data_IF_117723329878
#
_entry.id   IF_117723329878
#
_cell.length_a   1.000
_cell.length_b   1.000
_cell.length_c   1.000
_cell.angle_alpha   90.00
_cell.angle_beta   90.00
_cell.angle_gamma   90.00
#
_symmetry.space_group_name_H-M   'P 1'
#
loop_
_entity.id
_entity.type
_entity.pdbx_description
1 polymer ?
#
# COMPACT_ATOMS: atom_id res chain seq x y z
N UNK A 1 -32.67 -18.39 -70.67
CA UNK A 1 -32.13 -17.64 -69.43
C UNK A 1 -32.43 -18.11 -68.14
N UNK A 2 -31.01 -18.48 -68.03
CA UNK A 2 -30.73 -19.46 -66.04
C UNK A 2 -30.06 -18.77 -65.60
N UNK A 3 -28.62 -18.42 -66.00
CA UNK A 3 -27.61 -17.95 -65.19
C UNK A 3 -27.45 -16.44 -64.42
N UNK A 4 -27.98 -16.10 -64.68
CA UNK A 4 -27.99 -14.69 -64.39
C UNK A 4 -28.06 -13.89 -62.99
N UNK A 5 -28.87 -15.39 -61.80
CA UNK A 5 -28.94 -14.94 -60.78
C UNK A 5 -27.74 -15.97 -59.84
N UNK A 6 -27.06 -16.41 -59.67
CA UNK A 6 -25.65 -16.70 -59.24
C UNK A 6 -24.46 -15.24 -59.02
N UNK A 7 -24.62 -14.94 -60.87
CA UNK A 7 -23.38 -13.84 -60.86
C UNK A 7 -24.39 -12.81 -60.14
N UNK A 8 -25.18 -12.29 -60.03
CA UNK A 8 -25.90 -11.60 -58.98
C UNK A 8 -25.40 -11.11 -57.75
N UNK A 9 -25.74 -12.50 -57.15
CA UNK A 9 -25.40 -13.38 -55.55
C UNK A 9 -24.18 -12.91 -55.69
N UNK A 10 -23.13 -13.38 -56.15
CA UNK A 10 -21.75 -13.21 -56.32
C UNK A 10 -21.43 -11.88 -56.35
N UNK A 11 -21.50 -11.01 -57.16
CA UNK A 11 -21.49 -9.31 -57.10
C UNK A 11 -22.12 -8.57 -56.12
N UNK A 12 -23.15 -8.89 -55.49
CA UNK A 12 -23.81 -8.82 -53.76
C UNK A 12 -22.69 -8.95 -53.14
N UNK A 13 -22.39 -10.23 -53.19
CA UNK A 13 -21.26 -11.05 -51.62
C UNK A 13 -20.16 -10.24 -51.93
N UNK A 14 -19.07 -10.03 -53.40
CA UNK A 14 -18.11 -8.80 -53.32
C UNK A 14 -18.44 -7.55 -53.06
N UNK A 15 -19.52 -6.95 -53.23
CA UNK A 15 -20.03 -5.80 -53.21
C UNK A 15 -20.13 -5.19 -51.53
N UNK A 16 -21.07 -6.43 -50.90
CA UNK A 16 -21.30 -6.19 -49.84
C UNK A 16 -19.82 -6.15 -48.56
N UNK A 17 -19.10 -7.88 -49.47
CA UNK A 17 -17.73 -7.86 -48.46
C UNK A 17 -16.53 -6.58 -48.43
N UNK A 18 -16.33 -6.29 -49.71
CA UNK A 18 -15.48 -4.69 -49.79
C UNK A 18 -16.27 -3.15 -49.31
N UNK A 19 -17.51 -3.40 -48.56
CA UNK A 19 -18.36 -2.26 -47.84
C UNK A 19 -17.51 -2.61 -46.21
N UNK A 20 -17.76 -3.87 -45.90
CA UNK A 20 -17.81 -4.53 -44.63
C UNK A 20 -16.64 -4.71 -44.56
N UNK A 21 -15.51 -5.01 -45.15
CA UNK A 21 -14.01 -5.80 -44.67
C UNK A 21 -13.54 -4.65 -44.29
N UNK A 22 -13.33 -3.21 -44.94
CA UNK A 22 -12.78 -2.17 -44.46
C UNK A 22 -13.46 -1.30 -43.11
N UNK A 23 -15.12 -1.83 -42.99
CA UNK A 23 -15.61 -1.37 -41.56
C UNK A 23 -15.04 -2.48 -40.45
N UNK A 24 -14.73 -3.74 -40.59
CA UNK A 24 -14.55 -4.45 -39.59
C UNK A 24 -12.67 -4.28 -39.17
N UNK A 25 -11.92 -3.82 -40.90
CA UNK A 25 -10.58 -3.94 -40.62
C UNK A 25 -10.47 -2.35 -39.13
N UNK A 26 -11.72 -1.49 -39.75
CA UNK A 26 -11.66 0.04 -39.27
C UNK A 26 -12.15 -0.03 -37.71
N UNK A 27 -12.82 -0.93 -37.35
CA UNK A 27 -13.07 -1.00 -35.94
C UNK A 27 -11.54 -1.43 -34.87
N UNK A 28 -10.53 -2.17 -36.15
CA UNK A 28 -9.42 -1.90 -34.82
C UNK A 28 -8.02 -1.01 -35.75
N UNK A 29 -8.25 -0.61 -36.86
CA UNK A 29 -7.49 0.15 -37.96
C UNK A 29 -7.91 1.86 -37.17
N UNK A 30 -6.83 2.17 -36.69
CA UNK A 30 -7.42 4.04 -36.80
C UNK A 30 -7.73 3.97 -35.37
N UNK A 31 -8.26 3.40 -34.57
CA UNK A 31 -9.04 3.28 -33.10
C UNK A 31 -7.78 2.94 -32.11
N UNK A 32 -6.91 2.48 -32.27
CA UNK A 32 -5.48 2.31 -31.65
C UNK A 32 -4.50 2.68 -31.68
N UNK A 33 -4.23 3.69 -31.27
CA UNK A 33 -2.37 4.16 -31.82
C UNK A 33 -1.27 3.06 -30.91
N UNK A 34 -0.52 2.64 -31.61
CA UNK A 34 0.37 2.13 -31.12
C UNK A 34 1.34 2.72 -30.41
N UNK A 35 1.65 2.37 -29.08
CA UNK A 35 2.57 2.92 -28.53
C UNK A 35 4.26 2.60 -28.95
N UNK A 36 5.13 3.03 -29.31
CA UNK A 36 6.88 2.22 -29.66
C UNK A 36 7.39 2.25 -28.71
N UNK A 37 7.04 1.16 -27.86
CA UNK A 37 7.66 0.70 -26.42
C UNK A 37 9.14 -0.01 -26.27
N UNK A 38 9.84 0.23 -27.76
CA UNK A 38 11.38 -0.04 -27.73
C UNK A 38 11.98 0.61 -27.32
N UNK A 39 12.11 1.83 -26.70
CA UNK A 39 13.17 2.87 -26.20
C UNK A 39 13.19 2.22 -24.29
N UNK A 40 13.83 2.66 -23.66
CA UNK A 40 14.31 2.90 -22.51
C UNK A 40 13.39 3.06 -21.64
N UNK A 41 12.81 2.88 -20.40
CA UNK A 41 11.88 3.98 -19.41
C UNK A 41 10.12 3.21 -19.72
N UNK A 42 9.56 4.54 -20.17
CA UNK A 42 7.82 4.69 -20.07
C UNK A 42 7.82 4.79 -21.27
N UNK A 43 7.02 4.53 -22.19
CA UNK A 43 6.31 4.59 -23.63
C UNK A 43 4.68 4.96 -23.67
N UNK A 44 4.15 4.27 -22.23
CA UNK A 44 2.93 4.18 -22.08
C UNK A 44 2.25 5.65 -21.40
N UNK A 45 1.59 6.64 -22.36
CA UNK A 45 0.97 7.65 -21.21
C UNK A 45 -0.12 6.83 -20.10
N UNK A 46 0.85 6.59 -19.00
CA UNK A 46 -0.25 6.05 -17.84
C UNK A 46 -1.85 6.58 -17.69
N UNK A 47 -1.88 8.53 -18.14
CA UNK A 47 -2.50 9.25 -17.80
C UNK A 47 -4.07 9.19 -18.57
N UNK A 48 -3.82 8.37 -20.15
CA UNK A 48 -4.57 8.27 -20.87
C UNK A 48 -5.53 7.55 -20.98
N UNK A 49 -5.37 6.55 -19.86
CA UNK A 49 -6.45 5.33 -19.06
C UNK A 49 -6.68 5.55 -17.73
N UNK A 50 -5.62 6.01 -17.20
CA UNK A 50 -5.75 6.39 -15.53
C UNK A 50 -6.00 8.14 -15.33
N UNK A 51 -6.44 8.52 -16.02
CA UNK A 51 -6.91 10.19 -15.86
C UNK A 51 -7.65 10.57 -14.23
N UNK A 52 -8.37 9.83 -14.05
CA UNK A 52 -9.00 9.95 -12.56
C UNK A 52 -8.01 9.65 -11.77
N UNK A 53 -7.23 8.79 -11.52
CA UNK A 53 -6.09 8.58 -10.44
C UNK A 53 -4.88 9.62 -10.27
N UNK A 54 -5.09 9.54 -11.86
CA UNK A 54 -3.71 11.03 -11.88
C UNK A 54 -4.05 12.18 -11.78
N UNK A 55 -5.35 12.78 -11.77
CA UNK A 55 -5.42 14.06 -10.79
C UNK A 55 -5.64 14.13 -9.65
N UNK A 56 -5.92 12.87 -8.64
CA UNK A 56 -6.44 12.88 -7.09
C UNK A 56 -4.71 12.39 -6.96
N UNK A 57 -3.98 12.01 -7.65
CA UNK A 57 -2.23 12.30 -7.17
C UNK A 57 -2.35 13.49 -7.53
N UNK A 58 -2.39 14.36 -8.38
CA UNK A 58 -1.75 15.62 -8.03
C UNK A 58 -2.52 16.87 -7.62
N UNK A 59 -3.99 16.51 -7.02
CA UNK A 59 -4.58 16.99 -5.92
C UNK A 59 -3.98 17.23 -4.31
N UNK A 60 -3.51 15.81 -4.21
CA UNK A 60 -3.10 16.00 -2.74
C UNK A 60 -1.85 15.85 -2.78
N UNK A 61 -0.61 17.12 -1.68
CA UNK A 61 0.55 17.06 -1.46
C UNK A 61 0.86 15.76 -0.54
N UNK A 62 1.65 15.30 -0.56
CA UNK A 62 2.08 13.96 0.46
C UNK A 62 3.52 13.62 -0.26
N UNK A 63 4.06 12.57 0.76
CA UNK A 63 5.41 12.40 0.93
C UNK A 63 6.09 11.91 -0.89
N UNK A 64 5.46 11.31 -1.77
CA UNK A 64 5.15 10.93 -2.97
C UNK A 64 4.85 11.98 -4.13
N UNK A 65 4.18 13.28 -3.56
CA UNK A 65 3.43 13.99 -4.79
C UNK A 65 3.89 15.59 -4.79
N UNK A 66 5.07 15.58 -4.17
CA UNK A 66 5.29 16.78 -4.01
C UNK A 66 6.05 17.45 -2.75
N UNK A 67 5.83 16.55 -1.44
CA UNK A 67 5.86 17.07 -0.51
C UNK A 67 7.98 17.44 0.08
N UNK A 68 8.09 16.59 -1.02
CA UNK A 68 9.63 16.92 -0.86
C UNK A 68 10.21 17.45 -2.12
N UNK A 69 9.61 18.47 -2.57
CA UNK A 69 9.80 18.89 -3.58
C UNK A 69 10.08 18.40 -5.05
N UNK A 70 9.63 17.14 -4.71
CA UNK A 70 9.84 16.45 -6.41
C UNK A 70 8.64 15.38 -6.02
N UNK A 71 8.30 15.39 -7.67
CA UNK A 71 6.72 14.87 -8.01
C UNK A 71 6.85 13.21 -8.47
N UNK A 72 6.78 12.51 -8.26
CA UNK A 72 6.83 10.55 -8.23
C UNK A 72 6.45 11.12 -9.76
N UNK A 73 6.68 10.52 -10.64
CA UNK A 73 6.06 10.04 -11.86
C UNK A 73 5.60 8.34 -11.85
N UNK A 74 4.39 8.03 -12.32
CA UNK A 74 3.46 6.98 -12.47
C UNK A 74 4.87 5.81 -12.70
N UNK A 75 5.92 5.49 -13.33
CA UNK A 75 6.92 4.45 -13.89
C UNK A 75 7.73 4.28 -12.51
N UNK A 76 8.09 5.26 -11.76
CA UNK A 76 8.88 5.15 -10.65
C UNK A 76 8.01 3.85 -9.75
N UNK A 77 7.14 4.07 -9.03
CA UNK A 77 6.32 2.79 -8.75
C UNK A 77 6.21 1.81 -9.36
N UNK A 78 5.83 2.15 -10.79
CA UNK A 78 4.84 0.88 -11.38
C UNK A 78 5.30 0.27 -12.39
N UNK A 79 7.07 0.95 -12.19
CA UNK A 79 7.86 -0.28 -13.55
C UNK A 79 8.80 -0.43 -12.70
N UNK A 80 9.23 -0.64 -11.54
CA UNK A 80 10.38 -0.36 -10.93
C UNK A 80 10.54 -1.66 -10.87
N UNK A 81 12.38 -1.81 -11.31
CA UNK A 81 12.92 -3.36 -11.38
C UNK A 81 13.37 -4.41 -9.83
N UNK A 82 13.02 -3.22 -8.48
CA UNK A 82 12.47 -4.60 -7.49
C UNK A 82 11.23 -5.13 -7.24
N UNK A 83 10.18 -4.56 -8.19
CA UNK A 83 9.00 -5.53 -8.04
C UNK A 83 8.88 -6.56 -7.87
N UNK A 84 9.67 -7.35 -8.81
CA UNK A 84 9.64 -8.84 -8.79
C UNK A 84 8.91 -8.96 -10.60
N UNK A 85 8.47 -8.12 -10.88
CA UNK A 85 7.93 -8.25 -12.16
C UNK A 85 8.54 -8.35 -13.77
N UNK A 86 7.94 -8.51 -14.72
CA UNK A 86 8.74 -8.64 -15.92
C UNK A 86 7.19 -8.28 -16.84
N UNK A 87 7.89 -6.58 -16.98
CA UNK A 87 7.32 -5.36 -18.23
C UNK A 87 7.05 -5.93 -19.61
N UNK A 88 6.28 -5.88 -20.43
CA UNK A 88 6.88 -6.00 -22.33
C UNK A 88 7.97 -5.13 -22.55
N UNK A 89 8.72 -5.26 -23.60
CA UNK A 89 9.33 -4.92 -23.94
C UNK A 89 9.89 -5.51 -25.66
N UNK A 90 9.88 -4.34 -26.23
CA UNK A 90 10.56 -4.50 -27.50
C UNK A 90 11.78 -4.43 -27.58
N UNK A 91 13.00 -4.79 -28.39
CA UNK A 91 14.16 -4.74 -28.69
C UNK A 91 14.50 -3.60 -29.47
N UNK A 92 15.90 -2.80 -28.79
CA UNK A 92 15.95 -1.30 -29.54
C UNK A 92 16.11 -1.99 -31.13
N UNK A 93 17.05 -2.81 -31.14
CA UNK A 93 17.46 -3.01 -32.53
C UNK A 93 16.44 -3.73 -33.33
N UNK A 94 15.44 -4.52 -32.63
CA UNK A 94 14.06 -4.91 -34.15
C UNK A 94 13.30 -5.04 -33.61
N UNK A 95 12.50 -4.07 -34.18
CA UNK A 95 10.45 -4.01 -33.95
C UNK A 95 9.94 -5.07 -33.46
N UNK A 96 10.67 -6.31 -34.15
CA UNK A 96 9.65 -7.43 -34.66
C UNK A 96 10.31 -8.36 -33.43
N UNK A 97 11.50 -8.32 -32.41
CA UNK A 97 11.49 -8.87 -31.23
C UNK A 97 11.08 -8.61 -29.74
N UNK A 98 9.90 -9.24 -30.07
CA UNK A 98 8.46 -8.42 -28.79
C UNK A 98 9.11 -9.81 -27.56
N UNK A 99 9.30 -8.72 -26.32
CA UNK A 99 9.42 -9.77 -25.00
C UNK A 99 8.14 -9.27 -24.39
N UNK A 100 7.12 -10.72 -24.49
CA UNK A 100 6.33 -10.13 -23.56
C UNK A 100 6.00 -10.28 -22.15
N UNK A 101 5.56 -9.16 -21.25
CA UNK A 101 5.90 -9.11 -19.74
C UNK A 101 5.54 -10.66 -19.84
N UNK A 102 5.49 -11.36 -18.36
CA UNK A 102 4.79 -12.34 -17.63
C UNK A 102 3.88 -11.59 -16.64
N UNK A 103 3.73 -10.87 -16.19
CA UNK A 103 2.94 -10.07 -15.01
C UNK A 103 2.64 -9.07 -15.26
N UNK A 104 3.04 -7.94 -15.68
CA UNK A 104 2.29 -6.55 -16.40
C UNK A 104 3.08 -6.33 -17.65
N UNK A 105 1.81 -5.55 -18.63
CA UNK A 105 1.13 -5.29 -19.70
C UNK A 105 2.28 -3.90 -19.28
N UNK A 106 1.87 -3.05 -18.65
CA UNK A 106 2.48 -1.68 -18.81
C UNK A 106 2.58 -0.86 -17.45
N UNK A 107 2.54 -1.72 -16.30
CA UNK A 107 2.40 -1.08 -14.48
C UNK A 107 1.82 -2.18 -14.12
N UNK A 108 2.30 -2.07 -12.51
CA UNK A 108 1.85 -3.27 -11.49
C UNK A 108 1.55 -2.80 -10.44
N UNK A 109 0.89 -3.35 -9.36
CA UNK A 109 0.56 -3.49 -8.24
C UNK A 109 1.55 -3.17 -7.37
N UNK A 110 1.86 -2.24 -7.01
CA UNK A 110 3.33 -1.95 -5.97
C UNK A 110 2.77 -1.90 -4.79
N UNK A 111 3.80 -2.57 -3.81
CA UNK A 111 3.74 -2.64 -2.50
C UNK A 111 4.61 -1.89 -1.59
N UNK A 112 4.30 -0.83 -0.32
CA UNK A 112 4.91 0.23 0.02
C UNK A 112 6.37 -0.44 0.72
N UNK A 113 6.53 -1.89 1.37
CA UNK A 113 7.53 -2.20 1.46
C UNK A 113 8.38 -3.00 0.49
N UNK A 114 7.90 -2.79 -1.17
CA UNK A 114 8.80 -3.04 -2.21
C UNK A 114 10.12 -1.90 -2.00
N UNK A 115 9.53 -0.57 -1.74
CA UNK A 115 10.88 0.75 -1.47
C UNK A 115 11.23 0.40 -0.03
N UNK A 116 9.75 0.68 0.81
CA UNK A 116 10.21 0.27 2.09
C UNK A 116 10.90 -0.69 2.94
N UNK A 117 11.03 -1.99 2.67
CA UNK A 117 11.90 -2.73 2.98
C UNK A 117 13.07 -3.03 2.99
N UNK A 118 13.97 -2.11 2.56
CA UNK A 118 15.53 -1.90 2.57
C UNK A 118 15.74 -3.11 1.36
N UNK A 119 15.21 -3.45 0.57
CA UNK A 119 15.52 -4.59 -0.60
C UNK A 119 16.11 -3.64 -1.50
N UNK A 120 17.37 -2.84 -0.92
CA UNK A 120 18.48 -2.21 -2.32
C UNK A 120 19.42 -3.13 -2.65
N UNK A 121 18.77 -3.66 -3.70
CA UNK A 121 20.10 -4.47 -4.69
C UNK A 121 21.09 -3.82 -5.22
N UNK A 122 21.70 -3.95 -6.39
CA UNK A 122 22.91 -2.99 -6.98
C UNK A 122 21.79 -2.81 -8.37
N UNK A 123 20.96 -3.82 -8.91
CA UNK A 123 20.20 -3.94 -9.92
C UNK A 123 19.21 -2.29 -9.30
N UNK A 124 18.72 -2.02 -8.57
CA UNK A 124 18.18 -0.80 -8.08
C UNK A 124 18.76 0.40 -8.58
N UNK A 125 20.15 0.38 -8.24
CA UNK A 125 21.11 1.62 -8.08
C UNK A 125 21.25 1.56 -9.85
N UNK A 126 22.03 0.45 -10.51
CA UNK A 126 21.71 0.74 -12.19
C UNK A 126 20.98 0.86 -13.08
N UNK A 127 19.41 0.45 -12.35
CA UNK A 127 18.25 0.95 -13.20
C UNK A 127 18.01 2.20 -12.98
N UNK A 128 18.31 2.80 -11.88
CA UNK A 128 17.71 4.51 -11.62
C UNK A 128 18.43 5.34 -12.35
N UNK A 129 20.13 4.77 -11.85
CA UNK A 129 21.07 5.68 -12.54
C UNK A 129 20.92 6.01 -14.23
N UNK A 130 20.90 4.95 -14.71
CA UNK A 130 20.32 4.92 -16.12
C UNK A 130 19.21 5.14 -17.03
N UNK A 131 18.40 5.28 -15.90
CA UNK A 131 16.72 5.73 -16.25
C UNK A 131 16.70 7.39 -16.09
N UNK A 132 17.20 7.55 -14.87
CA UNK A 132 16.40 9.02 -14.21
C UNK A 132 17.85 9.74 -13.80
N UNK A 133 19.35 9.76 -13.90
CA UNK A 133 20.24 10.06 -13.03
C UNK A 133 20.12 10.41 -11.89
N UNK A 134 21.43 10.55 -11.45
CA UNK A 134 21.65 11.11 -9.93
C UNK A 134 21.08 12.36 -9.56
N UNK A 135 19.91 12.76 -9.66
CA UNK A 135 18.75 14.09 -9.28
C UNK A 135 17.79 13.22 -8.80
N UNK A 136 17.49 11.70 -9.46
CA UNK A 136 16.56 11.33 -8.82
C UNK A 136 16.55 10.39 -7.82
N UNK A 137 17.73 9.85 -7.31
CA UNK A 137 18.12 9.46 -6.13
C UNK A 137 17.72 10.53 -4.69
N UNK A 138 17.80 11.55 -4.94
CA UNK A 138 17.50 12.92 -4.05
C UNK A 138 15.88 12.65 -3.35
N UNK A 139 14.77 12.61 -4.89
CA UNK A 139 13.23 12.59 -4.31
C UNK A 139 12.99 11.30 -3.72
N UNK A 140 13.72 10.38 -3.43
CA UNK A 140 13.69 8.86 -2.61
C UNK A 140 14.38 9.46 -1.08
N UNK A 141 15.42 9.44 -1.34
CA UNK A 141 16.52 9.26 0.04
C UNK A 141 16.51 9.84 0.64
N UNK A 142 16.42 11.79 0.10
CA UNK A 142 16.26 13.27 0.85
C UNK A 142 17.57 13.67 0.74
N UNK A 143 18.85 12.51 0.65
CA UNK A 143 20.15 13.28 0.75
C UNK A 143 20.99 13.16 -1.14
N UNK A 144 21.50 14.29 -1.01
CA UNK A 144 22.06 14.25 -2.55
C UNK A 144 23.67 13.55 -2.72
N UNK A 145 24.02 12.65 -1.43
CA UNK A 145 25.41 11.88 -1.14
C UNK A 145 24.92 10.38 -0.68
N UNK A 146 23.67 10.15 -1.32
CA UNK A 146 23.85 8.75 -1.32
C UNK A 146 24.33 7.62 -1.96
N UNK A 147 24.95 7.51 -0.99
CA UNK A 147 25.65 5.62 -0.49
C UNK A 147 24.69 4.53 -0.43
N UNK A 148 24.72 3.44 -1.28
CA UNK A 148 24.28 2.30 -0.86
C UNK A 148 23.34 1.81 0.31
N UNK A 149 23.67 2.75 1.47
CA UNK A 149 23.32 2.80 2.60
C UNK A 149 22.09 3.48 3.42
N UNK A 150 22.20 4.66 2.50
CA UNK A 150 20.72 5.49 2.73
C UNK A 150 19.05 4.98 2.35
N UNK A 151 18.56 3.72 3.16
CA UNK A 151 17.51 3.47 3.12
C UNK A 151 16.60 4.00 3.26
N UNK A 152 15.67 4.33 2.92
CA UNK A 152 14.20 4.34 3.29
C UNK A 152 13.09 3.72 3.95
N UNK A 153 12.87 3.80 5.06
CA UNK A 153 12.81 2.08 6.00
C UNK A 153 11.01 2.39 6.79
N UNK A 154 10.28 1.17 6.65
CA UNK A 154 9.52 1.19 7.26
C UNK A 154 9.92 0.05 8.30
N UNK A 155 10.40 0.61 9.16
CA UNK A 155 11.07 -0.56 10.02
C UNK A 155 10.30 -0.18 11.40
N UNK A 156 10.45 -1.31 12.38
CA UNK A 156 10.01 -2.25 13.67
C UNK A 156 8.77 -2.78 13.25
N UNK A 157 8.56 -3.84 12.62
CA UNK A 157 7.96 -4.65 11.84
C UNK A 157 8.68 -6.36 11.88
N UNK A 158 9.49 -6.15 11.87
CA UNK A 158 10.25 -7.23 11.49
C UNK A 158 10.37 -7.47 10.10
N UNK A 159 10.17 -6.70 9.05
CA UNK A 159 9.97 -6.70 7.61
C UNK A 159 11.10 -6.14 6.40
N UNK A 160 12.29 -5.27 7.23
CA UNK A 160 12.82 -4.64 6.41
C UNK A 160 14.30 -6.12 6.30
N UNK A 161 15.41 -5.45 5.59
CA UNK A 161 16.82 -6.00 6.02
C UNK A 161 17.26 -5.93 6.95
N UNK A 162 17.14 -5.28 8.00
CA UNK A 162 18.28 -4.49 8.77
C UNK A 162 17.97 -5.43 10.05
N UNK A 163 19.03 -6.10 10.17
CA UNK A 163 18.89 -7.04 11.62
C UNK A 163 18.94 -6.21 12.62
N UNK A 164 18.36 -5.46 13.05
CA UNK A 164 18.16 -4.74 14.48
C UNK A 164 16.21 -4.43 13.96
N UNK A 165 15.62 -4.36 13.10
CA UNK A 165 13.99 -4.37 12.75
C UNK A 165 14.01 -5.39 13.26
N UNK A 166 13.29 -6.34 14.44
CA UNK A 166 13.23 -6.84 15.34
C UNK A 166 11.33 -7.52 15.35
N UNK A 167 10.55 -6.14 15.22
CA UNK A 167 9.03 -6.62 15.09
C UNK A 167 8.66 -6.24 16.87
N UNK A 168 9.56 -6.81 17.60
CA UNK A 168 8.94 -7.10 19.31
C UNK A 168 8.56 -6.38 19.94
N UNK A 169 9.12 -5.10 19.53
CA UNK A 169 8.43 -4.06 20.89
C UNK A 169 7.31 -3.06 20.08
N UNK A 170 6.96 -3.25 18.59
CA UNK A 170 5.92 -2.45 17.60
C UNK A 170 4.19 -2.91 18.05
N UNK A 171 3.94 -2.05 18.75
CA UNK A 171 2.52 -2.41 19.05
C UNK A 171 1.46 -2.17 17.57
N UNK A 172 1.84 -1.94 16.70
CA UNK A 172 1.14 -1.96 15.52
C UNK A 172 1.56 -2.82 14.41
N UNK A 173 3.09 -4.33 15.08
CA UNK A 173 3.75 -5.46 13.94
C UNK A 173 2.38 -6.37 13.82
N UNK A 174 1.73 -6.51 14.57
CA UNK A 174 0.62 -7.63 14.46
C UNK A 174 -0.51 -7.30 13.64
N UNK A 175 -0.35 -6.10 13.26
CA UNK A 175 -1.60 -5.64 12.25
C UNK A 175 -1.12 -5.27 11.02
N UNK A 176 0.14 -4.93 11.17
CA UNK A 176 1.04 -4.97 9.82
C UNK A 176 1.47 -6.77 9.00
N UNK A 177 1.11 -7.43 9.87
CA UNK A 177 1.80 -8.98 9.80
C UNK A 177 0.58 -9.59 9.47
N UNK A 178 -0.71 -9.11 10.15
CA UNK A 178 -2.07 -9.90 9.66
C UNK A 178 -1.97 -9.02 8.38
N UNK A 179 -2.25 -7.87 8.05
CA UNK A 179 -2.23 -7.19 6.35
C UNK A 179 -1.85 -7.99 5.61
N UNK A 180 -0.43 -8.36 5.90
CA UNK A 180 0.13 -9.00 4.62
C UNK A 180 -0.57 -10.59 4.80
N UNK A 181 -1.45 -11.04 5.39
CA UNK A 181 -2.25 -12.40 5.12
C UNK A 181 -3.34 -12.25 4.77
N UNK A 182 -3.90 -11.11 4.13
CA UNK A 182 -4.52 -10.21 3.85
C UNK A 182 -4.62 -10.35 2.03
N UNK A 183 -5.36 -11.10 1.44
CA UNK A 183 -5.55 -10.61 0.02
C UNK A 183 -6.42 -9.25 -0.73
N UNK A 184 -6.94 -8.68 -0.05
CA UNK A 184 -7.26 -6.80 -0.58
C UNK A 184 -6.45 -6.63 -1.60
N UNK A 185 -5.33 -5.80 -0.84
CA UNK A 185 -4.13 -5.44 -1.55
C UNK A 185 -3.29 -6.49 -1.04
N UNK A 186 -2.23 -5.65 -1.78
CA UNK A 186 -0.68 -6.60 -2.04
C UNK A 186 0.28 -6.79 -1.07
N UNK A 187 0.41 -7.42 -0.27
CA UNK A 187 1.23 -7.80 0.96
C UNK A 187 0.80 -7.06 2.09
N UNK A 188 1.53 -6.18 3.04
CA UNK A 188 0.88 -5.57 3.97
C UNK A 188 0.77 -4.15 3.59
N UNK A 189 -0.04 -3.61 2.55
CA UNK A 189 -0.72 -2.19 1.85
C UNK A 189 -1.73 -1.59 2.66
N UNK A 190 -2.97 -2.69 3.21
CA UNK A 190 -4.31 -2.51 4.34
C UNK A 190 -3.32 -1.85 5.06
N UNK A 191 -2.56 -1.98 5.63
CA UNK A 191 -1.68 -1.48 7.05
C UNK A 191 -1.37 -0.52 7.31
N UNK A 192 -0.74 0.07 5.93
CA UNK A 192 0.08 1.15 5.70
C UNK A 192 -0.76 2.03 5.21
N UNK A 193 -1.93 1.51 3.89
CA UNK A 193 -3.04 2.71 3.69
C UNK A 193 -4.19 3.03 4.73
N UNK A 194 -3.86 2.37 5.82
CA UNK A 194 -4.61 2.53 7.17
C UNK A 194 -4.52 4.14 7.54
N UNK A 195 -3.54 3.99 7.65
CA UNK A 195 -2.16 4.73 8.72
C UNK A 195 -1.55 6.33 7.58
N UNK A 196 -1.38 5.94 6.16
CA UNK A 196 -0.40 7.05 5.51
C UNK A 196 -1.33 7.27 4.53
N UNK A 197 -2.51 7.24 4.62
CA UNK A 197 -3.45 7.85 3.25
C UNK A 197 -4.73 8.61 4.02
N UNK A 198 -5.55 9.32 2.91
CA UNK A 198 -6.66 9.79 3.71
C UNK A 198 -7.66 9.02 3.17
N UNK A 199 -7.37 7.76 3.25
CA UNK A 199 -8.70 6.44 3.51
C UNK A 199 -9.02 6.35 4.51
N UNK A 200 -10.81 6.70 4.74
CA UNK A 200 -11.34 6.45 6.02
C UNK A 200 -11.16 4.99 6.72
N UNK A 201 -10.76 4.48 7.62
CA UNK A 201 -11.10 3.69 8.23
C UNK A 201 -11.57 3.37 9.15
N UNK A 202 -12.43 2.35 9.74
CA UNK A 202 -13.09 1.72 10.14
C UNK A 202 -11.97 0.98 11.91
N UNK A 203 -12.05 1.34 12.45
CA UNK A 203 -11.40 0.09 13.37
C UNK A 203 -12.16 -0.34 14.89
N UNK A 204 -12.40 -1.29 15.24
CA UNK A 204 -13.04 -1.86 15.86
C UNK A 204 -12.08 -2.67 16.78
N UNK A 205 -12.36 -2.01 18.22
CA UNK A 205 -11.30 -2.50 19.34
C UNK A 205 -12.12 -3.37 19.99
N UNK A 206 -11.50 -4.53 20.60
CA UNK A 206 -11.83 -5.51 21.45
C UNK A 206 -11.29 -5.46 22.78
N UNK A 207 -11.16 -4.97 23.58
CA UNK A 207 -10.43 -4.50 24.91
C UNK A 207 -11.50 -5.67 25.84
N UNK A 208 -10.40 -6.29 26.94
CA UNK A 208 -11.13 -6.70 27.82
C UNK A 208 -11.80 -6.07 28.84
N UNK A 209 -12.71 -5.78 29.50
CA UNK A 209 -13.52 -5.53 30.01
C UNK A 209 -12.86 -5.30 31.79
N UNK A 210 -12.42 -5.84 31.98
CA UNK A 210 -11.75 -6.11 33.71
C UNK A 210 -10.11 -6.97 33.59
N UNK A 211 -9.21 -6.62 34.24
CA UNK A 211 -8.20 -7.34 34.64
C UNK A 211 -8.79 -7.68 36.26
N UNK A 212 -9.23 -9.10 36.76
CA UNK A 212 -9.62 -9.45 37.70
C UNK A 212 -8.44 -10.62 38.52
N UNK A 213 -8.35 -10.23 39.82
CA UNK A 213 -7.36 -11.03 40.58
C UNK A 213 -7.83 -10.70 42.23
N UNK A 214 -7.21 -12.40 42.53
CA UNK A 214 -8.06 -12.53 43.79
C UNK A 214 -6.81 -11.58 44.99
N UNK A 215 -7.50 -10.96 45.74
CA UNK A 215 -6.41 -10.80 46.89
C UNK A 215 -6.85 -11.43 48.16
N UNK A 216 -6.09 -11.85 48.87
CA UNK A 216 -6.52 -12.76 50.35
C UNK A 216 -5.03 -11.86 51.22
N UNK A 217 -5.71 -11.95 52.33
CA UNK A 217 -4.16 -11.26 53.79
C UNK A 217 -4.14 -13.52 53.97
N UNK A 218 -2.57 -13.28 53.85
CA UNK A 218 -1.66 -14.57 53.84
C UNK A 218 -0.98 -14.21 55.14
N UNK A 219 -0.03 -15.44 55.32
CA UNK A 219 0.71 -15.21 56.54
C UNK A 219 2.05 -14.08 55.80
N UNK A 220 1.86 -12.98 56.73
CA UNK A 220 3.18 -11.99 56.32
C UNK A 220 4.56 -12.08 55.64
N UNK A 221 4.57 -11.68 54.29
CA UNK A 221 5.76 -11.85 53.83
C UNK A 221 6.92 -10.39 53.68
N UNK A 222 7.85 -10.72 54.26
CA UNK A 222 8.75 -9.32 54.77
C UNK A 222 9.19 -9.41 53.27
N UNK A 223 9.40 -8.28 52.78
CA UNK A 223 10.03 -7.95 51.29
C UNK A 223 10.85 -6.89 52.01
N UNK A 224 12.22 -6.38 51.12
CA UNK A 224 12.88 -5.24 51.14
C UNK A 224 12.02 -3.66 51.35
N UNK A 225 11.03 -3.79 51.35
CA UNK A 225 10.31 -2.97 51.20
C UNK A 225 9.08 -2.80 52.47
N UNK A 226 9.33 -3.46 53.52
CA UNK A 226 8.65 -3.63 54.60
C UNK A 226 7.52 -5.20 54.67
N UNK A 227 6.70 -5.46 55.42
CA UNK A 227 5.71 -6.67 55.92
C UNK A 227 4.66 -6.56 54.86
N UNK A 228 4.49 -7.31 54.03
CA UNK A 228 3.27 -7.50 53.01
C UNK A 228 2.68 -8.84 53.52
N UNK A 229 1.42 -8.74 53.78
CA UNK A 229 0.10 -9.80 54.38
C UNK A 229 -0.59 -10.16 53.03
N UNK A 230 -0.81 -9.75 51.92
CA UNK A 230 -1.40 -9.89 51.04
C UNK A 230 -0.90 -10.43 50.27
N UNK A 231 -1.50 -11.93 49.47
CA UNK A 231 -0.79 -12.18 48.06
C UNK A 231 -2.34 -12.22 47.51
N UNK A 232 -1.46 -11.99 46.12
CA UNK A 232 -2.18 -12.14 44.38
C UNK A 232 -2.06 -12.85 43.73
N UNK A 233 -3.98 -13.62 43.66
CA UNK A 233 -3.20 -14.86 42.92
C UNK A 233 -4.97 -14.74 41.88
N UNK A 234 -4.91 -15.88 41.08
CA UNK A 234 -6.11 -15.81 40.16
C UNK A 234 -6.07 -14.83 39.11
N UNK A 235 -4.92 -14.20 38.41
CA UNK A 235 -5.09 -13.22 37.33
C UNK A 235 -5.75 -13.52 36.25
N UNK A 236 -6.99 -13.02 35.65
CA UNK A 236 -7.86 -13.43 34.62
C UNK A 236 -8.13 -12.25 34.56
N UNK A 237 -8.35 -12.02 32.87
CA UNK A 237 -9.04 -10.98 32.39
C UNK A 237 -10.37 -11.53 32.01
N UNK A 238 -11.25 -10.84 32.20
CA UNK A 238 -13.14 -11.08 32.10
C UNK A 238 -14.22 -9.75 31.24
N UNK A 239 -14.97 -10.02 30.64
CA UNK A 239 -15.74 -8.97 29.57
C UNK A 239 -15.50 -8.85 28.27
N UNK A 240 -15.61 -7.91 27.53
CA UNK A 240 -15.48 -7.39 26.35
C UNK A 240 -15.77 -5.95 26.29
N UNK A 241 -15.18 -5.45 25.97
CA UNK A 241 -15.27 -3.86 25.54
C UNK A 241 -15.21 -3.53 24.68
N UNK A 242 -16.05 -2.86 23.66
CA UNK A 242 -15.87 -3.04 22.24
C UNK A 242 -15.87 -1.55 22.39
N UNK A 243 -14.56 -0.75 21.64
CA UNK A 243 -14.45 0.57 20.65
C UNK A 243 -14.98 0.70 19.45
N UNK A 244 -15.54 1.99 18.86
CA UNK A 244 -15.89 1.99 17.08
C UNK A 244 -14.61 2.96 16.94
N UNK A 245 -13.49 2.93 16.46
CA UNK A 245 -12.91 4.45 16.20
C UNK A 245 -12.60 4.55 14.76
N UNK A 246 -12.63 5.64 14.49
CA UNK A 246 -12.99 6.14 12.76
C UNK A 246 -11.80 6.81 12.70
N UNK A 247 -10.90 6.24 11.97
CA UNK A 247 -9.19 6.83 11.73
C UNK A 247 -9.84 7.64 10.31
N UNK A 248 -9.56 8.79 10.42
CA UNK A 248 -9.03 9.86 9.18
C UNK A 248 -7.85 10.59 8.89
N UNK A 249 -7.41 11.69 8.03
CA UNK A 249 -6.69 12.10 8.30
C UNK A 249 -5.80 13.38 9.19
N UNK A 250 -7.63 13.72 9.92
CA UNK A 250 -7.19 14.28 10.89
C UNK A 250 -6.59 13.87 12.79
N UNK A 251 -6.47 12.35 12.46
CA UNK A 251 -6.20 12.24 13.86
C UNK A 251 -6.81 12.09 14.91
N UNK A 252 -8.15 12.28 14.96
CA UNK A 252 -8.78 12.31 15.63
C UNK A 252 -9.45 11.06 15.81
N UNK A 253 -9.62 9.73 16.89
CA UNK A 253 -10.24 8.85 17.20
C UNK A 253 -11.16 8.56 18.07
N UNK A 254 -12.85 8.67 17.80
CA UNK A 254 -13.77 8.29 18.59
C UNK A 254 -13.74 7.74 19.63
N UNK A 255 -13.37 7.98 21.10
CA UNK A 255 -13.44 7.08 22.30
C UNK A 255 -14.58 6.46 22.68
N UNK A 256 -15.72 6.93 21.79
CA UNK A 256 -16.89 6.57 22.86
C UNK A 256 -17.26 4.80 22.58
N UNK A 257 -16.90 4.66 23.55
CA UNK A 257 -17.50 3.16 23.71
C UNK A 257 -18.97 2.78 23.65
N UNK A 258 -19.30 1.82 22.73
CA UNK A 258 -20.94 1.76 22.57
C UNK A 258 -21.41 0.78 23.69
N UNK A 259 -21.43 1.02 25.13
CA UNK A 259 -22.05 0.63 26.09
C UNK A 259 -21.68 1.30 27.02
N UNK A 260 -23.11 2.14 27.69
CA UNK A 260 -22.97 2.98 29.27
C UNK A 260 -22.45 2.35 30.20
N UNK A 261 -21.19 1.71 30.64
CA UNK A 261 -21.44 0.95 31.60
C UNK A 261 -19.56 1.03 31.77
N UNK A 262 -18.81 2.04 31.86
CA UNK A 262 -17.32 1.79 32.91
C UNK A 262 -17.93 2.02 34.16
N UNK A 263 -17.08 1.48 34.85
CA UNK A 263 -17.69 1.29 36.27
C UNK A 263 -18.02 2.49 37.36
N UNK A 264 -17.35 3.83 36.64
CA UNK A 264 -17.45 5.16 36.87
C UNK A 264 -18.05 6.17 36.20
N UNK A 265 -19.60 5.68 35.91
CA UNK A 265 -20.64 6.19 35.28
C UNK A 265 -21.36 6.95 35.99
N UNK A 266 -21.11 7.06 37.39
CA UNK A 266 -21.85 8.25 38.44
C UNK A 266 -20.49 8.91 39.31
N UNK A 267 -20.06 9.85 38.56
CA UNK A 267 -20.00 11.29 39.57
C UNK A 267 -19.37 12.06 38.60
N UNK A 268 -20.51 13.21 38.96
CA UNK A 268 -20.14 14.81 38.80
C UNK A 268 -19.50 15.31 39.83
N UNK A 269 -18.05 15.36 39.58
CA UNK A 269 -16.96 15.81 39.75
C UNK A 269 -15.30 15.52 39.54
N UNK A 270 -14.76 15.70 38.40
CA UNK A 270 -13.54 15.81 38.44
C UNK A 270 -12.75 16.97 38.47
N UNK A 271 -12.72 17.66 40.12
CA UNK A 271 -11.55 18.48 40.13
C UNK A 271 -11.19 17.92 41.67
N UNK A 272 -10.03 18.12 42.26
CA UNK A 272 -9.10 17.96 43.19
C UNK A 272 -8.87 16.52 43.48
N UNK A 273 -7.76 15.88 43.32
CA UNK A 273 -7.27 15.38 43.41
C UNK A 273 -5.70 15.08 42.86
N UNK A 274 -4.90 16.33 43.00
CA UNK A 274 -3.59 16.55 43.22
C UNK A 274 -2.61 17.08 44.15
N UNK A 275 -2.54 16.82 45.15
CA UNK A 275 -1.55 17.48 46.25
C UNK A 275 -1.57 16.40 46.78
N UNK A 276 -0.55 16.42 47.14
CA UNK A 276 0.34 15.46 48.00
C UNK A 276 0.32 13.53 48.04
N UNK A 277 1.62 13.17 47.17
CA UNK A 277 2.68 12.05 47.68
C UNK A 277 3.80 13.09 46.98
#
# INVERSE_FOLDING_TARGET
>A
MSNFKPVLLVIVLIAVGSLVMPQTVSLFAGQHWWYNISGTGNQVPCQKCHADIYEEMRLHIGPHTGETGYVFQCQLCHRTAFTGFSYATVNQSSVTSVYPGKQAHAASTVRCLTCHGAYGNTAHVSYYLNTLGVQACYACHGNPSVTASNYVIAGGFGLTALPGDTGSMAAHERFVIEAKNNTTLRGANEACVACHTHVAVKIIWHHKRSLEFNVSINNPVTLSNGVHNWSVTNWKVNGTAVATVWGNASGNGSVSYNSNYWPWSNSSSLNTVYSSI
#
